data_IF_549891202334
#
_entry.id   IF_549891202334
#
_cell.length_a   1.000
_cell.length_b   1.000
_cell.length_c   1.000
_cell.angle_alpha   90.00
_cell.angle_beta   90.00
_cell.angle_gamma   90.00
#
_symmetry.space_group_name_H-M   'P 1'
#
loop_
_entity.id
_entity.type
_entity.pdbx_description
1 polymer ?
#
# COMPACT_ATOMS: atom_id res chain seq x y z
N UNK A 1 3.76 -16.75 -3.02
CA UNK A 1 2.91 -16.18 -1.61
C UNK A 1 1.45 -16.78 -1.57
N UNK A 2 0.65 -16.67 -3.42
CA UNK A 2 -0.87 -16.85 -3.02
C UNK A 2 -1.32 -17.58 -3.19
N UNK A 3 -0.75 -19.09 -3.73
CA UNK A 3 -0.83 -20.04 -4.68
C UNK A 3 -2.20 -20.85 -3.88
N UNK A 4 -2.09 -21.24 -2.51
CA UNK A 4 -2.67 -21.48 -1.69
C UNK A 4 -4.56 -20.53 -1.57
N UNK A 5 -4.38 -19.66 -1.12
CA UNK A 5 -5.26 -18.90 -1.72
C UNK A 5 -6.27 -18.86 -2.80
N UNK A 6 -5.43 -18.74 -3.84
CA UNK A 6 -5.63 -19.52 -5.32
C UNK A 6 -6.76 -20.34 -5.27
N UNK A 7 -5.45 -21.33 -4.73
CA UNK A 7 -6.44 -23.06 -4.56
C UNK A 7 -7.93 -23.39 -3.78
N UNK A 8 -7.69 -22.18 -2.71
CA UNK A 8 -8.93 -22.39 -1.90
C UNK A 8 -9.89 -21.23 -2.59
N UNK A 9 -10.15 -20.35 -3.22
CA UNK A 9 -11.04 -19.70 -3.60
C UNK A 9 -11.66 -20.34 -4.86
N UNK A 10 -10.64 -21.43 -5.93
CA UNK A 10 -11.34 -22.30 -6.84
C UNK A 10 -11.98 -22.78 -6.16
N UNK A 11 -11.60 -23.99 -5.32
CA UNK A 11 -12.60 -25.32 -4.55
C UNK A 11 -13.45 -24.45 -3.91
N UNK A 12 -12.77 -23.50 -2.85
CA UNK A 12 -14.64 -23.33 -2.05
C UNK A 12 -15.41 -22.55 -2.23
N UNK A 13 -15.36 -21.98 -3.52
CA UNK A 13 -16.06 -20.95 -4.67
C UNK A 13 -16.95 -22.02 -5.32
N UNK A 14 -16.83 -23.07 -5.55
CA UNK A 14 -16.71 -23.83 -6.74
C UNK A 14 -18.04 -24.95 -6.29
N UNK A 15 -19.18 -24.85 -6.69
CA UNK A 15 -20.09 -25.41 -6.16
C UNK A 15 -20.41 -27.05 -6.88
N UNK A 16 -19.75 -26.69 -8.13
CA UNK A 16 -20.27 -28.33 -8.60
C UNK A 16 -19.07 -28.40 -9.70
N UNK A 17 -18.51 -28.97 -9.46
CA UNK A 17 -16.95 -29.83 -10.78
C UNK A 17 -17.27 -29.24 -12.18
N UNK A 18 -18.33 -29.63 -12.77
CA UNK A 18 -18.63 -28.41 -13.97
C UNK A 18 -19.05 -26.81 -14.23
N UNK A 19 -18.65 -25.94 -12.90
CA UNK A 19 -19.04 -24.95 -12.95
C UNK A 19 -18.02 -24.66 -11.77
N UNK A 20 -16.44 -24.55 -12.43
CA UNK A 20 -15.35 -23.83 -11.68
C UNK A 20 -15.59 -22.45 -11.51
N UNK A 21 -15.43 -21.93 -10.93
CA UNK A 21 -15.11 -20.47 -10.41
C UNK A 21 -13.67 -20.26 -10.82
N UNK A 22 -13.51 -19.16 -11.94
CA UNK A 22 -11.84 -18.75 -12.33
C UNK A 22 -11.70 -17.76 -11.96
N UNK A 23 -10.09 -18.30 -11.46
CA UNK A 23 -9.86 -17.36 -10.34
C UNK A 23 -8.50 -16.58 -10.89
N UNK A 24 -8.31 -15.64 -11.38
CA UNK A 24 -7.04 -15.24 -12.20
C UNK A 24 -5.84 -14.15 -11.67
N UNK A 25 -4.70 -14.46 -11.48
CA UNK A 25 -3.72 -13.67 -10.69
C UNK A 25 -3.14 -12.62 -11.45
N UNK A 26 -3.55 -11.43 -10.99
CA UNK A 26 -2.55 -10.16 -11.90
C UNK A 26 -1.05 -9.98 -10.70
N UNK A 27 -0.21 -10.89 -11.77
CA UNK A 27 1.21 -10.27 -11.44
C UNK A 27 1.56 -8.94 -12.11
N UNK A 28 2.56 -8.23 -11.46
CA UNK A 28 2.88 -6.94 -11.40
C UNK A 28 4.00 -6.22 -11.39
N UNK A 29 4.72 -5.50 -11.79
CA UNK A 29 6.34 -5.00 -11.53
C UNK A 29 5.87 -3.89 -10.16
N UNK A 30 5.86 -4.54 -9.29
CA UNK A 30 5.77 -3.40 -7.72
C UNK A 30 6.25 -2.60 -7.59
N UNK A 31 7.94 -2.09 -8.18
CA UNK A 31 8.72 -1.27 -8.93
C UNK A 31 8.29 -0.22 -9.18
N UNK A 32 7.42 0.19 -10.30
CA UNK A 32 6.58 1.45 -11.09
C UNK A 32 5.90 1.88 -10.93
N UNK A 33 5.85 2.88 -10.47
CA UNK A 33 4.97 4.00 -10.44
C UNK A 33 3.19 3.36 -10.33
N UNK A 34 2.31 3.53 -9.89
CA UNK A 34 0.73 2.92 -9.17
C UNK A 34 0.14 2.95 -10.45
N UNK A 35 0.32 4.74 -11.05
CA UNK A 35 -0.37 5.18 -12.00
C UNK A 35 -0.40 3.79 -13.48
N UNK A 36 1.06 3.89 -13.12
CA UNK A 36 1.16 2.74 -14.46
C UNK A 36 0.33 1.26 -14.52
N UNK A 37 0.99 0.69 -13.54
CA UNK A 37 -0.21 -0.52 -12.71
C UNK A 37 -1.38 -0.48 -12.60
N UNK A 38 -2.05 0.74 -12.50
CA UNK A 38 -3.48 0.91 -12.47
C UNK A 38 -3.67 0.62 -14.00
N UNK A 39 -3.12 1.34 -15.09
CA UNK A 39 -2.93 1.20 -16.40
C UNK A 39 -3.31 -0.42 -16.74
N UNK A 40 -2.21 -0.84 -16.59
CA UNK A 40 -2.30 -2.69 -16.82
C UNK A 40 -3.30 -3.54 -15.81
N UNK A 41 -3.55 -3.16 -14.67
CA UNK A 41 -4.57 -3.71 -14.47
C UNK A 41 -6.23 -3.22 -14.89
N UNK A 42 -6.25 -2.56 -15.09
CA UNK A 42 -7.46 -1.68 -16.08
C UNK A 42 -7.98 -2.84 -17.34
N UNK A 43 -6.30 -2.81 -18.04
CA UNK A 43 -6.04 -3.90 -19.48
C UNK A 43 -6.36 -5.14 -18.74
N UNK A 44 -6.03 -5.84 -18.17
CA UNK A 44 -6.39 -7.54 -17.40
C UNK A 44 -7.74 -7.40 -16.63
N UNK A 45 -8.51 -6.35 -15.99
CA UNK A 45 -9.83 -6.86 -16.29
C UNK A 45 -10.81 -7.10 -17.14
N UNK A 46 -10.43 -6.14 -18.40
CA UNK A 46 -11.07 -6.18 -19.65
C UNK A 46 -10.54 -7.58 -19.88
N UNK A 47 -9.57 -7.85 -20.19
CA UNK A 47 -9.13 -9.24 -20.08
C UNK A 47 -9.83 -10.45 -19.74
N UNK A 48 -9.63 -10.34 -18.42
CA UNK A 48 -10.15 -11.63 -17.53
C UNK A 48 -12.08 -11.62 -18.18
N UNK A 49 -12.52 -10.16 -18.37
CA UNK A 49 -14.07 -10.37 -18.81
C UNK A 49 -14.58 -11.13 -19.91
N UNK A 50 -13.09 -10.97 -20.84
CA UNK A 50 -13.96 -11.32 -22.35
C UNK A 50 -12.93 -12.99 -21.81
N UNK A 51 -12.29 -13.40 -21.23
CA UNK A 51 -11.79 -14.66 -20.78
C UNK A 51 -12.93 -15.38 -20.67
N UNK A 52 -13.82 -14.73 -19.39
CA UNK A 52 -14.95 -14.99 -18.43
C UNK A 52 -16.46 -15.27 -19.63
N UNK A 53 -16.39 -14.61 -20.68
CA UNK A 53 -17.61 -14.88 -21.58
C UNK A 53 -17.19 -16.18 -22.46
N UNK A 54 -16.05 -16.84 -22.27
CA UNK A 54 -15.88 -17.83 -23.06
C UNK A 54 -16.04 -19.31 -22.23
N UNK A 55 -16.43 -19.16 -21.18
CA UNK A 55 -16.89 -19.99 -20.47
C UNK A 55 -18.26 -20.22 -20.27
N UNK A 56 -18.56 -21.79 -20.80
CA UNK A 56 -19.86 -22.11 -21.13
C UNK A 56 -21.39 -21.52 -19.69
N UNK A 57 -20.85 -22.39 -18.41
CA UNK A 57 -21.92 -22.10 -17.68
C UNK A 57 -22.03 -20.57 -17.23
N UNK A 58 -20.88 -19.85 -17.32
CA UNK A 58 -21.11 -18.05 -17.01
C UNK A 58 -22.04 -17.60 -18.70
N UNK A 59 -21.94 -17.97 -19.71
CA UNK A 59 -22.86 -17.66 -20.56
C UNK A 59 -24.13 -18.21 -20.57
N UNK A 60 -24.44 -19.69 -20.17
CA UNK A 60 -25.66 -19.78 -19.79
C UNK A 60 -26.14 -18.79 -18.84
N UNK A 61 -25.35 -18.72 -18.18
CA UNK A 61 -26.02 -17.80 -16.97
C UNK A 61 -25.90 -16.77 -16.98
N UNK A 62 -26.14 -16.06 -18.80
CA UNK A 62 -26.21 -14.65 -18.53
C UNK A 62 -25.13 -13.59 -18.30
N UNK A 63 -24.14 -14.25 -18.12
CA UNK A 63 -23.34 -13.18 -17.41
C UNK A 63 -22.39 -12.21 -18.82
N UNK A 64 -22.85 -12.53 -20.15
CA UNK A 64 -22.32 -11.65 -21.14
C UNK A 64 -23.35 -10.43 -21.35
N UNK A 65 -24.72 -10.50 -20.61
CA UNK A 65 -24.89 -8.99 -20.88
C UNK A 65 -24.79 -8.09 -19.63
N UNK A 66 -23.78 -8.20 -18.72
CA UNK A 66 -23.78 -8.04 -17.56
C UNK A 66 -22.55 -8.01 -16.77
N UNK A 67 -21.84 -8.19 -17.28
CA UNK A 67 -19.92 -8.37 -16.95
C UNK A 67 -19.66 -8.08 -16.03
N UNK A 68 -19.20 -8.63 -15.02
CA UNK A 68 -18.59 -8.10 -13.95
C UNK A 68 -17.63 -8.94 -13.12
N UNK A 69 -16.37 -8.22 -12.68
CA UNK A 69 -15.74 -9.18 -11.93
C UNK A 69 -15.50 -8.55 -10.20
N UNK A 70 -15.01 -9.57 -9.63
CA UNK A 70 -14.84 -9.72 -8.01
C UNK A 70 -13.09 -9.43 -7.91
N UNK A 71 -12.82 -7.84 -7.22
CA UNK A 71 -11.63 -7.71 -7.02
C UNK A 71 -10.74 -8.14 -5.69
N UNK A 72 -9.75 -8.95 -5.42
CA UNK A 72 -9.21 -8.77 -4.15
C UNK A 72 -7.95 -8.83 -4.15
N UNK A 73 -7.41 -7.32 -3.60
CA UNK A 73 -5.99 -6.72 -3.06
C UNK A 73 -4.92 -6.67 -1.65
N UNK A 74 -4.03 -7.51 -1.85
CA UNK A 74 -3.65 -7.60 -0.74
C UNK A 74 -2.43 -6.94 -0.62
N UNK A 75 -2.12 -5.82 0.49
CA UNK A 75 -1.19 -4.87 0.54
C UNK A 75 -1.39 -3.65 -0.24
N UNK A 76 -0.38 -3.20 -1.15
CA UNK A 76 -0.67 -2.15 -2.28
C UNK A 76 -1.51 -2.67 -3.25
N UNK A 77 -2.30 -3.58 -3.54
CA UNK A 77 -2.67 -4.14 -4.45
C UNK A 77 -3.97 -3.32 -3.99
N UNK A 78 -4.81 -3.18 -2.95
CA UNK A 78 -5.70 -2.25 -2.90
C UNK A 78 -5.45 -0.80 -3.13
N UNK A 79 -4.92 -0.60 -3.02
CA UNK A 79 -4.14 1.03 -3.40
C UNK A 79 -4.47 0.78 -5.24
N UNK A 80 -4.29 0.00 -5.63
CA UNK A 80 -4.20 -0.33 -6.71
C UNK A 80 -5.81 -0.40 -7.48
N UNK A 81 -6.81 -1.63 -6.78
CA UNK A 81 -7.97 -1.25 -6.88
C UNK A 81 -8.48 -0.04 -6.62
N UNK A 82 -8.03 0.60 -5.82
CA UNK A 82 -9.07 1.89 -5.02
C UNK A 82 -8.75 2.97 -6.64
N UNK A 83 -7.30 3.21 -6.58
CA UNK A 83 -7.32 3.84 -7.52
C UNK A 83 -7.94 3.57 -9.30
N UNK A 84 -7.60 2.26 -9.43
CA UNK A 84 -8.54 1.85 -10.80
C UNK A 84 -10.28 2.22 -10.92
N UNK A 85 -11.00 2.02 -9.89
CA UNK A 85 -12.02 2.42 -9.42
C UNK A 85 -12.60 4.32 -9.14
N UNK A 86 -11.10 5.30 -9.07
CA UNK A 86 -11.44 6.18 -8.97
C UNK A 86 -11.26 6.98 -10.23
N UNK A 87 -10.30 6.21 -11.20
CA UNK A 87 -10.80 6.27 -12.72
C UNK A 87 -11.72 5.54 -13.62
N UNK A 88 -12.13 4.96 -13.04
CA UNK A 88 -13.21 4.25 -14.09
C UNK A 88 -14.65 4.95 -13.34
N UNK A 89 -15.00 5.12 -12.01
CA UNK A 89 -16.26 5.76 -11.73
C UNK A 89 -17.01 4.66 -12.12
N UNK A 90 -17.97 4.89 -12.29
CA UNK A 90 -19.76 4.13 -12.72
C UNK A 90 -19.39 3.21 -13.44
N UNK A 91 -18.20 3.25 -14.42
CA UNK A 91 -18.08 2.52 -15.95
C UNK A 91 -17.22 1.08 -15.30
N UNK A 92 -16.53 1.03 -14.19
CA UNK A 92 -15.64 0.10 -13.42
C UNK A 92 -17.02 -1.20 -13.52
N UNK A 93 -16.66 -2.44 -14.22
CA UNK A 93 -17.28 -3.43 -14.45
C UNK A 93 -17.08 -4.54 -13.15
N UNK A 94 -17.30 -3.98 -11.81
CA UNK A 94 -16.84 -4.26 -10.22
C UNK A 94 -18.32 -5.22 -9.67
N UNK A 95 -17.99 -5.69 -9.13
CA UNK A 95 -19.42 -6.38 -8.34
C UNK A 95 -18.97 -6.35 -6.90
N UNK A 96 -17.77 -6.63 -6.42
CA UNK A 96 -17.06 -7.00 -4.88
C UNK A 96 -15.74 -6.33 -4.83
N UNK A 97 -15.57 -6.05 -4.24
CA UNK A 97 -13.99 -5.84 -3.53
C UNK A 97 -13.73 -6.41 -1.70
N UNK A 98 -12.38 -6.61 -2.36
CA UNK A 98 -11.51 -7.44 -1.12
C UNK A 98 -10.48 -6.83 -0.73
N UNK A 99 -10.47 -5.91 0.11
CA UNK A 99 -8.94 -5.48 0.47
C UNK A 99 -7.86 -6.09 1.84
N UNK A 100 -6.97 -6.77 1.85
CA UNK A 100 -6.21 -7.44 3.21
C UNK A 100 -4.94 -6.42 3.27
N UNK A 101 -5.39 -6.22 4.05
CA UNK A 101 -3.82 -5.11 4.67
C UNK A 101 -3.65 -4.34 4.55
N UNK A 102 -4.06 -3.35 3.12
CA UNK A 102 -3.78 -2.31 2.12
C UNK A 102 -3.20 -1.32 3.01
N UNK A 103 -2.21 -0.57 2.77
CA UNK A 103 -1.52 0.47 3.85
C UNK A 103 -2.83 1.73 3.22
N UNK A 104 -3.52 2.19 3.60
CA UNK A 104 -4.61 3.34 2.60
C UNK A 104 -3.78 4.55 3.66
N UNK A 105 -3.29 5.14 4.50
CA UNK A 105 -2.52 5.77 4.63
C UNK A 105 -1.30 5.83 4.97
N UNK A 106 -0.38 4.40 4.05
CA UNK A 106 1.28 4.47 3.99
C UNK A 106 1.81 3.25 5.39
N UNK A 107 2.80 3.21 5.25
CA UNK A 107 3.62 2.59 6.24
C UNK A 107 4.79 3.01 6.78
N UNK A 108 5.06 2.67 8.00
CA UNK A 108 6.74 3.38 8.62
C UNK A 108 7.51 2.74 8.17
N UNK A 109 6.65 1.38 7.65
CA UNK A 109 8.36 0.45 7.25
C UNK A 109 8.86 1.20 5.87
N UNK A 110 7.94 1.73 5.16
CA UNK A 110 8.92 2.45 3.74
C UNK A 110 9.51 3.64 4.30
N UNK A 111 9.59 3.99 4.66
CA UNK A 111 10.90 5.30 5.36
C UNK A 111 12.04 4.21 6.08
N UNK A 112 11.65 3.19 6.19
CA UNK A 112 12.59 2.67 7.12
C UNK A 112 13.71 1.85 5.94
N UNK A 113 12.67 0.96 5.06
CA UNK A 113 13.36 0.62 3.58
C UNK A 113 13.96 1.90 2.71
N UNK A 114 13.57 2.89 2.49
CA UNK A 114 14.66 4.08 1.94
C UNK A 114 15.66 4.56 2.86
N UNK A 115 15.43 4.57 4.28
CA UNK A 115 16.44 5.24 4.73
C UNK A 115 17.67 4.26 5.14
N UNK A 116 17.50 2.80 5.51
CA UNK A 116 18.12 1.92 5.84
C UNK A 116 18.73 0.72 5.49
N UNK A 117 17.27 0.14 3.85
CA UNK A 117 17.51 -0.83 3.12
C UNK A 117 16.99 -2.08 3.60
N UNK A 118 16.53 -2.01 4.74
CA UNK A 118 15.80 -3.31 5.39
C UNK A 118 14.99 -2.83 6.18
N UNK A 119 13.16 -4.05 6.22
CA UNK A 119 12.40 -3.34 6.88
C UNK A 119 11.93 -4.04 7.28
N UNK A 120 10.56 -4.91 7.37
CA UNK A 120 9.73 -5.95 7.13
C UNK A 120 8.91 -6.51 5.88
N UNK A 121 9.70 -5.11 4.55
CA UNK A 121 9.30 -5.19 3.38
C UNK A 121 9.98 -5.77 2.62
N UNK A 122 9.95 -6.84 1.94
CA UNK A 122 10.66 -7.14 0.87
C UNK A 122 12.03 -8.28 1.56
N UNK A 123 13.00 -8.52 1.49
CA UNK A 123 13.66 -9.24 2.39
C UNK A 123 14.51 -8.70 3.00
N UNK A 124 15.01 -9.98 4.12
CA UNK A 124 15.30 -9.85 5.29
C UNK A 124 16.92 -9.33 5.21
N UNK A 125 17.39 -8.90 4.02
CA UNK A 125 19.18 -9.18 3.96
C UNK A 125 19.49 -8.00 3.87
N UNK A 126 20.27 -7.14 5.21
CA UNK A 126 20.99 -5.68 4.55
C UNK A 126 21.82 -5.73 4.22
N UNK A 127 21.85 -5.42 2.72
CA UNK A 127 23.40 -5.07 2.16
C UNK A 127 22.91 -3.31 1.74
N UNK A 128 24.27 -2.71 0.82
CA UNK A 128 24.20 -1.51 0.57
C UNK A 128 23.68 -1.22 -0.95
N UNK A 129 23.17 -2.70 -1.71
CA UNK A 129 22.48 -2.88 -2.89
C UNK A 129 21.00 -2.69 -2.85
N UNK A 130 20.47 -3.12 -1.58
CA UNK A 130 19.31 -3.08 -1.14
C UNK A 130 18.69 -1.63 -0.53
N UNK A 131 19.45 -0.78 -0.15
CA UNK A 131 19.39 0.54 -0.05
C UNK A 131 19.43 1.26 -0.98
N UNK A 132 20.08 1.41 -2.08
CA UNK A 132 19.90 1.82 -3.48
C UNK A 132 18.66 1.22 -4.47
N UNK A 133 18.76 -0.31 -4.61
CA UNK A 133 17.24 -0.32 -4.81
C UNK A 133 16.05 0.12 -4.49
N UNK A 134 16.10 0.28 -3.18
CA UNK A 134 14.58 0.77 -2.22
C UNK A 134 14.54 2.08 -2.47
N UNK A 135 15.73 3.25 -2.54
CA UNK A 135 15.63 4.38 -2.96
C UNK A 135 15.02 4.92 -4.42
N UNK A 136 15.64 4.01 -5.38
CA UNK A 136 14.98 4.09 -6.73
C UNK A 136 13.54 3.58 -7.21
N UNK A 137 13.35 2.74 -6.45
CA UNK A 137 11.75 1.98 -6.61
C UNK A 137 10.63 2.93 -5.80
N UNK A 138 10.04 3.08 -7.33
CA UNK A 138 9.20 4.50 -7.28
C UNK A 138 7.73 3.75 -6.27
N UNK A 139 7.15 2.81 -6.19
CA UNK A 139 6.53 2.73 -5.92
C UNK A 139 6.39 2.62 -3.94
N UNK A 140 7.62 2.60 -3.78
CA UNK A 140 7.84 2.50 -1.93
C UNK A 140 7.52 4.03 -1.32
N UNK A 141 7.69 5.02 -2.31
CA UNK A 141 7.56 6.12 -1.94
C UNK A 141 5.92 6.97 -2.09
N UNK A 142 4.92 5.78 -2.74
CA UNK A 142 3.43 6.17 -2.46
C UNK A 142 2.84 5.03 -1.46
N UNK A 143 4.15 4.42 -0.59
CA UNK A 143 4.03 3.73 0.64
C UNK A 143 4.24 5.12 2.17
N UNK A 144 5.40 6.08 1.27
CA UNK A 144 4.99 6.59 2.42
C UNK A 144 3.69 7.24 3.94
N UNK A 145 3.55 7.33 5.18
CA UNK A 145 2.91 7.32 6.11
C UNK A 145 2.57 8.95 5.69
N UNK A 146 1.26 9.04 5.76
CA UNK A 146 0.28 10.38 5.59
C UNK A 146 -0.43 10.20 7.13
N UNK A 147 -0.31 9.68 8.75
CA UNK A 147 -1.09 9.31 9.37
C UNK A 147 -0.96 10.56 10.47
N UNK A 148 -2.54 10.93 10.93
CA UNK A 148 -2.71 11.99 11.84
C UNK A 148 -1.98 12.20 12.85
N UNK A 149 -1.43 13.03 13.59
CA UNK A 149 -0.51 12.94 14.73
C UNK A 149 0.62 12.24 14.91
N UNK A 150 1.01 11.21 14.14
CA UNK A 150 2.14 10.02 14.22
C UNK A 150 3.59 10.46 13.56
N UNK A 151 3.71 11.67 13.13
CA UNK A 151 4.91 12.28 13.24
C UNK A 151 5.54 13.51 14.13
N UNK A 152 6.40 13.39 14.86
CA UNK A 152 6.78 13.98 15.49
C UNK A 152 8.17 14.65 14.99
N UNK A 153 7.95 16.30 15.24
CA UNK A 153 9.42 16.79 14.72
C UNK A 153 9.97 17.81 16.00
N UNK A 154 11.05 17.31 15.85
CA UNK A 154 11.96 18.43 17.41
C UNK A 154 12.13 19.45 16.61
N UNK A 155 12.89 19.57 15.57
CA UNK A 155 12.69 21.19 15.34
C UNK A 155 11.36 22.07 14.45
N UNK A 156 10.46 22.70 15.29
CA UNK A 156 9.68 23.53 14.52
C UNK A 156 9.85 24.18 13.66
N UNK A 157 11.17 24.46 12.66
CA UNK A 157 11.60 25.15 11.21
C UNK A 157 11.26 24.27 10.48
N UNK A 158 11.76 23.15 10.53
CA UNK A 158 11.86 21.63 9.32
C UNK A 158 10.15 21.43 9.28
N UNK A 159 9.71 20.96 7.93
CA UNK A 159 8.32 20.62 7.49
C UNK A 159 7.98 19.21 8.25
N UNK A 160 6.58 19.15 8.34
CA UNK A 160 5.92 18.45 9.08
C UNK A 160 4.92 17.22 8.25
N UNK A 161 5.78 17.05 7.08
CA UNK A 161 5.63 16.01 6.08
C UNK A 161 6.94 15.54 5.61
N UNK A 162 6.24 13.74 5.49
CA UNK A 162 7.39 12.75 4.72
C UNK A 162 7.41 13.18 2.90
N UNK A 163 6.81 13.85 2.49
CA UNK A 163 6.48 14.01 1.36
C UNK A 163 7.78 15.10 0.92
N UNK A 164 8.34 15.81 2.19
CA UNK A 164 9.17 17.23 1.95
C UNK A 164 10.38 16.62 2.11
N UNK A 165 11.61 17.10 0.42
CA UNK A 165 12.00 16.41 0.74
C UNK A 165 13.54 17.10 1.72
N UNK A 166 13.33 18.25 2.59
CA UNK A 166 14.04 19.00 3.63
C UNK A 166 14.09 18.08 4.57
N UNK A 167 12.75 16.85 4.91
CA UNK A 167 12.62 16.14 6.00
C UNK A 167 13.47 14.85 6.02
N UNK A 168 14.30 14.75 5.36
CA UNK A 168 15.06 13.13 4.49
C UNK A 168 16.55 13.40 5.22
N UNK A 169 17.34 12.60 5.81
CA UNK A 169 18.76 12.65 5.83
C UNK A 169 19.41 12.26 4.65
N UNK A 170 20.28 13.29 4.64
CA UNK A 170 21.21 13.93 3.58
C UNK A 170 21.70 12.59 2.76
N UNK A 171 22.32 11.58 3.58
CA UNK A 171 22.68 10.22 3.05
C UNK A 171 22.13 9.87 2.04
N UNK A 172 20.34 9.46 2.19
CA UNK A 172 19.45 9.39 0.79
C UNK A 172 19.69 10.05 0.05
N UNK A 173 19.69 11.40 0.23
CA UNK A 173 19.76 12.04 -1.59
C UNK A 173 21.29 12.23 -1.94
N UNK A 174 22.00 11.54 -0.90
CA UNK A 174 23.39 11.85 -1.64
C UNK A 174 23.88 10.56 -2.08
N UNK A 175 23.09 8.95 -1.92
CA UNK A 175 23.29 7.58 -2.33
C UNK A 175 22.22 7.96 -3.79
N UNK A 176 21.25 8.75 -3.94
CA UNK A 176 20.12 9.22 -5.62
C UNK A 176 21.38 9.57 -6.39
N UNK A 177 22.44 10.54 -5.92
CA UNK A 177 22.94 11.15 -6.28
C UNK A 177 24.44 9.98 -6.50
N UNK A 178 24.77 9.30 -5.83
CA UNK A 178 25.59 8.37 -6.54
C UNK A 178 25.32 7.34 -8.04
N UNK A 179 24.05 7.17 -7.53
CA UNK A 179 23.61 6.53 -8.47
C UNK A 179 23.60 7.17 -9.67
N UNK A 180 23.05 7.94 -9.42
CA UNK A 180 22.45 9.19 -11.34
C UNK A 180 24.35 9.81 -11.89
N UNK A 181 25.18 9.71 -10.44
CA UNK A 181 26.66 10.01 -11.45
C UNK A 181 27.18 8.78 -11.74
N UNK A 182 26.83 7.37 -11.77
CA UNK A 182 27.69 6.55 -11.72
C UNK A 182 26.71 5.79 -13.41
N UNK A 183 25.41 5.87 -13.16
CA UNK A 183 24.85 5.63 -14.63
C UNK A 183 24.64 7.33 -15.58
N UNK A 184 24.96 8.33 -15.17
CA UNK A 184 25.02 9.45 -16.20
C UNK A 184 26.02 10.11 -15.89
N UNK A 185 27.58 9.66 -16.36
CA UNK A 185 28.81 9.86 -16.01
C UNK A 185 29.06 11.38 -17.28
N UNK A 186 28.17 11.26 -18.14
CA UNK A 186 28.08 12.34 -19.36
C UNK A 186 27.72 13.65 -19.09
N UNK A 187 26.70 13.59 -18.16
CA UNK A 187 25.78 14.71 -17.90
C UNK A 187 26.18 15.72 -16.85
N UNK A 188 26.21 17.31 -17.59
CA UNK A 188 26.20 17.90 -16.39
C UNK A 188 25.26 18.35 -15.09
N UNK A 189 25.54 18.93 -14.02
CA UNK A 189 24.92 19.56 -13.55
C UNK A 189 23.77 18.21 -12.62
N UNK A 190 24.35 16.99 -11.99
CA UNK A 190 24.48 15.54 -11.79
C UNK A 190 23.64 16.09 -10.40
N UNK A 191 24.60 16.84 -9.46
CA UNK A 191 23.84 17.18 -8.11
C UNK A 191 22.49 17.80 -8.29
N UNK A 192 22.52 18.86 -8.72
CA UNK A 192 20.64 19.06 -9.10
C UNK A 192 19.78 17.83 -9.88
N UNK A 193 19.78 17.26 -10.71
CA UNK A 193 19.18 16.56 -11.18
C UNK A 193 18.93 14.97 -10.68
N UNK A 194 19.84 14.77 -9.01
CA UNK A 194 19.40 13.54 -8.41
C UNK A 194 18.69 14.74 -7.09
N UNK A 195 19.02 15.95 -6.73
CA UNK A 195 18.07 16.41 -5.74
C UNK A 195 16.53 16.27 -6.47
N UNK A 196 16.42 16.94 -8.14
CA UNK A 196 15.14 16.61 -8.70
C UNK A 196 14.79 15.60 -9.09
N UNK A 197 15.25 14.50 -9.07
CA UNK A 197 14.74 12.94 -9.21
C UNK A 197 14.25 12.56 -7.82
N UNK A 198 14.78 12.99 -6.55
CA UNK A 198 14.32 12.16 -5.53
C UNK A 198 13.07 13.37 -4.96
N UNK A 199 13.00 14.89 -5.24
CA UNK A 199 11.78 15.67 -5.05
C UNK A 199 10.45 15.12 -5.87
N UNK A 200 10.65 14.51 -7.15
CA UNK A 200 10.08 14.19 -7.97
C UNK A 200 8.82 12.75 -7.28
N UNK A 201 10.03 11.71 -6.97
CA UNK A 201 10.00 10.69 -6.35
C UNK A 201 7.79 11.05 -5.00
N UNK A 202 9.03 11.97 -4.34
CA UNK A 202 8.16 12.37 -3.29
C UNK A 202 6.98 13.28 -3.61
N UNK A 203 7.00 13.85 -4.62
CA UNK A 203 6.05 14.94 -5.25
C UNK A 203 5.26 13.83 -6.12
N UNK A 204 5.26 12.57 -6.72
CA UNK A 204 4.61 11.92 -7.02
C UNK A 204 3.44 11.13 -6.25
N UNK A 205 4.23 10.81 -4.86
CA UNK A 205 3.60 9.82 -3.86
C UNK A 205 2.76 10.81 -3.78
N UNK A 206 2.89 12.07 -3.37
CA UNK A 206 2.03 12.76 -2.52
C UNK A 206 0.51 12.98 -3.61
N UNK A 207 1.12 13.43 -4.46
CA UNK A 207 0.01 14.00 -5.67
C UNK A 207 -0.87 12.75 -5.72
N UNK A 208 -0.08 10.96 -5.67
CA UNK A 208 -0.95 10.24 -5.55
C UNK A 208 -1.94 9.73 -4.56
N UNK A 209 -1.27 10.09 -3.09
CA UNK A 209 -1.52 10.11 -1.88
C UNK A 209 -3.30 10.68 -1.70
N UNK A 210 -3.00 12.15 -2.20
CA UNK A 210 -3.83 13.14 -2.39
C UNK A 210 -5.12 13.02 -3.28
N UNK A 211 -4.73 11.95 -3.61
CA UNK A 211 -6.08 11.73 -5.15
C UNK A 211 -6.81 10.72 -4.51
N UNK A 212 -6.18 9.41 -3.79
CA UNK A 212 -6.70 8.06 -3.13
C UNK A 212 -7.55 8.47 -1.87
N UNK A 213 -7.24 9.91 -0.98
CA UNK A 213 -7.08 10.14 0.24
C UNK A 213 -8.56 10.93 -0.16
N UNK A 214 -8.85 11.14 -1.54
CA UNK A 214 -10.22 11.94 -1.91
C UNK A 214 -11.34 10.85 -2.96
N UNK A 215 -10.98 9.96 -2.62
CA UNK A 215 -11.45 8.79 -3.46
C UNK A 215 -12.86 8.51 -2.45
N UNK A 216 -14.02 8.68 -3.44
CA UNK A 216 -15.48 8.77 -3.23
C UNK A 216 -15.99 7.38 -3.69
N UNK A 217 -16.59 6.53 -2.78
CA UNK A 217 -17.30 5.41 -3.16
C UNK A 217 -18.94 5.50 -3.84
N UNK A 218 -19.07 6.89 -3.48
CA UNK A 218 -20.67 6.94 -3.94
C UNK A 218 -20.11 7.34 -5.99
N UNK A 219 -18.61 7.67 -6.20
CA UNK A 219 -18.67 7.68 -7.91
C UNK A 219 -17.97 6.37 -8.10
N UNK A 220 -19.05 5.51 -7.87
CA UNK A 220 -18.87 3.95 -8.06
C UNK A 220 -19.91 3.40 -7.83
N UNK A 221 -20.32 2.10 -8.51
CA UNK A 221 -21.50 1.64 -8.34
C UNK A 221 -21.62 0.73 -7.24
N UNK A 222 -20.62 0.47 -6.58
CA UNK A 222 -20.47 0.31 -4.91
C UNK A 222 -21.07 0.56 -4.30
N UNK A 223 -21.47 -0.16 -3.24
CA UNK A 223 -21.87 0.38 -1.56
C UNK A 223 -20.63 -0.21 -0.64
N UNK A 224 -21.07 -0.03 0.64
CA UNK A 224 -19.86 -0.02 1.98
C UNK A 224 -19.78 -1.84 1.98
N UNK A 225 -21.41 -2.01 1.45
CA UNK A 225 -21.10 -3.75 1.73
C UNK A 225 -20.48 -4.79 0.37
N UNK A 226 -20.51 -4.02 -0.72
CA UNK A 226 -19.66 -4.62 -1.26
C UNK A 226 -18.71 -4.17 -1.25
N UNK A 227 -17.76 -3.68 -0.50
CA UNK A 227 -16.33 -3.65 -0.03
C UNK A 227 -16.15 -4.68 1.64
N UNK A 228 -15.19 -5.43 1.48
CA UNK A 228 -14.96 -5.97 2.35
C UNK A 228 -13.13 -5.65 2.80
N UNK A 229 -13.16 -5.11 3.65
CA UNK A 229 -11.72 -4.09 4.19
C UNK A 229 -10.84 -5.30 5.57
N UNK A 230 -10.29 -5.90 5.40
CA UNK A 230 -9.79 -6.54 6.27
C UNK A 230 -8.00 -5.65 6.95
N UNK A 231 -8.32 -5.69 8.23
CA UNK A 231 -7.36 -4.62 8.55
C UNK A 231 -6.61 -5.71 9.83
N UNK A 232 -5.11 -6.22 9.79
CA UNK A 232 -4.34 -7.07 10.90
C UNK A 232 -4.28 -5.27 11.69
N UNK A 233 -4.53 -6.31 13.55
CA UNK A 233 -4.59 -5.44 14.47
C UNK A 233 -3.61 -6.91 15.22
N UNK A 234 -3.35 -6.12 16.79
CA UNK A 234 -2.91 -6.92 17.91
C UNK A 234 -1.25 -7.69 17.12
N UNK A 235 -0.41 -7.32 16.78
CA UNK A 235 0.85 -7.49 16.54
C UNK A 235 1.72 -5.49 16.90
N UNK A 236 3.03 -6.19 17.05
CA UNK A 236 3.92 -4.85 17.81
C UNK A 236 4.11 -4.34 16.33
N UNK A 237 3.95 -3.16 16.19
CA UNK A 237 3.58 -2.58 15.00
C UNK A 237 4.22 -0.68 15.21
N UNK A 238 5.23 -0.42 14.19
CA UNK A 238 5.55 1.23 13.89
C UNK A 238 4.30 2.09 13.93
N UNK A 239 3.64 2.59 14.95
CA UNK A 239 2.53 3.69 14.72
C UNK A 239 2.88 4.88 14.95
N UNK A 240 4.36 5.47 14.85
CA UNK A 240 4.67 6.42 15.17
C UNK A 240 6.28 6.68 14.53
N UNK A 241 6.63 7.76 14.15
CA UNK A 241 8.11 8.21 14.06
C UNK A 241 8.65 9.56 14.38
N UNK A 242 9.46 9.86 15.00
CA UNK A 242 9.81 11.20 15.26
C UNK A 242 11.12 11.47 14.58
N UNK A 243 11.65 12.73 14.33
CA UNK A 243 12.55 13.16 13.57
C UNK A 243 13.62 14.16 14.64
N UNK A 244 14.63 13.66 14.91
CA UNK A 244 15.37 14.17 15.80
C UNK A 244 16.07 15.37 14.54
N UNK A 245 16.62 16.87 15.12
CA UNK A 245 17.52 17.18 14.23
C UNK A 245 18.99 17.09 15.02
N UNK A 246 19.70 17.10 14.18
CA UNK A 246 21.35 17.25 14.47
C UNK A 246 21.89 17.98 13.82
N UNK A 247 23.77 18.45 14.43
CA UNK A 247 24.23 19.25 13.15
C UNK A 247 24.19 18.85 11.79
N UNK A 248 24.29 17.79 11.27
CA UNK A 248 24.16 17.04 10.23
C UNK A 248 22.85 17.16 9.42
N UNK A 249 21.89 17.52 10.01
CA UNK A 249 20.57 17.82 9.68
C UNK A 249 19.45 16.31 10.09
N UNK A 250 17.92 16.62 9.73
CA UNK A 250 17.17 15.37 10.44
C UNK A 250 17.37 14.29 9.90
N UNK A 251 17.18 13.51 11.22
CA UNK A 251 17.77 12.30 11.40
C UNK A 251 16.00 11.35 12.10
N UNK A 252 15.84 10.18 11.16
CA UNK A 252 14.74 9.42 11.69
C UNK A 252 15.17 8.38 13.09
N UNK A 253 14.25 8.59 13.98
CA UNK A 253 14.63 8.36 15.38
C UNK A 253 13.66 6.60 15.17
N UNK A 254 14.98 5.46 15.15
CA UNK A 254 14.13 4.15 14.29
C UNK A 254 14.35 3.14 15.75
N UNK A 255 13.79 3.63 16.83
CA UNK A 255 13.72 3.25 18.13
C UNK A 255 13.16 2.51 18.35
N UNK A 256 12.69 1.24 18.64
CA UNK A 256 11.84 0.50 19.06
C UNK A 256 10.17 1.08 19.88
N UNK A 257 10.58 1.87 20.90
CA UNK A 257 9.72 2.75 21.97
C UNK A 257 8.66 3.71 20.47
N UNK A 258 8.72 3.39 19.40
CA UNK A 258 7.44 3.76 18.92
C UNK A 258 6.73 2.87 17.77
N UNK A 259 6.99 1.10 17.95
CA UNK A 259 6.44 0.20 17.83
C UNK A 259 5.40 0.05 19.20
N UNK A 260 4.11 0.04 18.90
CA UNK A 260 3.15 -0.75 19.73
C UNK A 260 2.18 -1.68 19.62
N UNK A 261 2.26 -2.59 20.12
CA UNK A 261 0.42 -3.12 20.25
C UNK A 261 -0.51 -2.77 21.27
N UNK A 262 -1.11 -1.67 21.57
CA UNK A 262 -2.11 -1.59 22.64
C UNK A 262 -3.73 -2.28 22.39
N UNK A 263 -3.84 -2.88 21.62
CA UNK A 263 -4.82 -3.39 21.22
C UNK A 263 -5.39 -4.43 22.22
N UNK A 264 -6.87 -3.83 23.22
CA UNK A 264 -7.58 -5.06 24.19
C UNK A 264 -6.66 -4.66 25.34
N UNK A 265 -5.44 -4.03 25.61
CA UNK A 265 -4.67 -4.02 26.78
C UNK A 265 -5.45 -3.01 27.93
N UNK A 266 -5.75 -2.16 27.99
CA UNK A 266 -6.86 -1.88 28.87
C UNK A 266 -8.18 -1.47 28.66
N UNK A 267 -8.84 -1.86 28.91
CA UNK A 267 -10.71 -1.81 28.97
C UNK A 267 -11.19 -0.38 29.26
N UNK A 268 -10.13 0.10 29.69
CA UNK A 268 -10.86 1.45 30.83
C UNK A 268 -10.34 2.40 29.60
N UNK A 269 -9.37 2.36 28.71
CA UNK A 269 -9.20 3.36 27.68
C UNK A 269 -8.91 2.83 26.56
N UNK A 270 -10.21 2.92 25.59
CA UNK A 270 -10.28 2.22 24.57
C UNK A 270 -9.28 3.12 23.43
N UNK A 271 -9.15 4.33 23.31
CA UNK A 271 -9.25 5.37 22.60
C UNK A 271 -7.51 4.66 22.39
N UNK A 272 -6.96 4.33 22.77
CA UNK A 272 -5.48 3.58 22.68
C UNK A 272 -4.97 2.47 21.71
N UNK A 273 -6.54 1.82 21.18
CA UNK A 273 -6.30 0.30 21.11
C UNK A 273 -6.03 0.44 19.51
N UNK A 274 -6.38 1.42 18.74
CA UNK A 274 -5.52 1.86 17.34
C UNK A 274 -4.02 1.61 17.40
N UNK A 275 -3.77 2.03 18.89
CA UNK A 275 -2.20 2.02 18.82
C UNK A 275 -1.62 0.24 18.62
N UNK A 276 -1.90 -0.05 17.16
CA UNK A 276 -1.40 -1.43 17.06
C UNK A 276 -0.93 -1.24 15.38
N UNK A 277 -1.16 -2.71 15.15
CA UNK A 277 -1.18 -2.76 13.53
C UNK A 277 -0.88 -4.55 13.27
N UNK A 278 -0.28 -4.93 12.07
CA UNK A 278 -0.11 -5.98 11.48
C UNK A 278 1.24 -6.36 11.57
N UNK A 279 1.93 -5.71 12.21
CA UNK A 279 3.59 -5.89 12.01
C UNK A 279 4.53 -4.85 10.84
N UNK A 280 3.59 -4.08 10.20
CA UNK A 280 3.88 -3.09 9.24
C UNK A 280 3.24 -2.39 8.77
N UNK A 281 1.74 -2.61 8.86
CA UNK A 281 0.70 -1.84 8.13
C UNK A 281 0.68 -1.16 9.95
N UNK A 282 0.26 0.25 10.48
CA UNK A 282 -0.36 0.95 11.77
C UNK A 282 -1.46 0.18 11.02
N UNK A 283 -2.68 -0.01 12.05
CA UNK A 283 -3.94 -0.02 12.03
C UNK A 283 -4.52 1.26 11.44
N UNK A 284 -4.46 2.17 12.07
CA UNK A 284 -4.86 3.66 11.61
C UNK A 284 -4.71 3.74 9.96
N UNK A 285 -3.45 3.57 9.21
CA UNK A 285 -3.21 3.38 8.00
C UNK A 285 -3.88 2.01 7.20
N UNK A 286 -4.31 1.23 7.71
CA UNK A 286 -5.21 0.34 7.33
C UNK A 286 -6.49 0.86 7.16
N UNK A 287 -7.10 1.80 7.59
CA UNK A 287 -8.47 2.65 7.46
C UNK A 287 -8.90 3.00 6.15
N UNK A 288 -9.13 2.83 5.15
CA UNK A 288 -9.65 3.81 4.06
C UNK A 288 -10.37 4.65 4.62
N UNK A 289 -10.58 6.13 3.83
CA UNK A 289 -10.96 7.18 4.18
C UNK A 289 -12.98 6.86 3.72
N UNK A 290 -13.12 6.10 2.64
CA UNK A 290 -14.46 6.15 2.36
C UNK A 290 -15.42 5.19 3.03
N UNK A 291 -14.84 4.23 3.66
CA UNK A 291 -15.77 2.85 4.52
C UNK A 291 -15.58 3.66 6.35
N UNK A 292 -16.53 3.34 6.80
CA UNK A 292 -16.71 3.21 7.99
C UNK A 292 -16.46 2.50 9.13
N UNK A 293 -16.31 2.59 10.31
CA UNK A 293 -15.60 1.17 11.09
C UNK A 293 -16.33 0.16 11.06
N UNK A 294 -17.52 0.31 10.88
CA UNK A 294 -18.22 -1.03 10.90
C UNK A 294 -18.37 -1.93 9.88
N UNK A 295 -17.51 -0.96 8.62
CA UNK A 295 -17.48 -1.86 7.36
C UNK A 295 -15.85 -2.91 7.71
N UNK A 296 -15.09 -2.81 8.63
CA UNK A 296 -13.58 -3.14 8.63
C UNK A 296 -13.80 -4.49 9.68
N UNK A 297 -12.89 -5.33 9.03
CA UNK A 297 -13.16 -6.63 9.60
C UNK A 297 -11.55 -6.62 10.18
N UNK A 298 -11.44 -6.90 11.57
CA UNK A 298 -10.51 -6.58 12.40
C UNK A 298 -9.88 -7.85 12.62
N UNK A 299 -8.66 -8.35 12.19
CA UNK A 299 -8.78 -9.66 12.25
C UNK A 299 -6.97 -9.88 13.33
N UNK A 300 -7.11 -10.89 14.35
CA UNK A 300 -5.82 -10.93 15.26
C UNK A 300 -4.96 -11.90 14.56
N UNK A 301 -3.63 -11.90 15.10
CA UNK A 301 -2.98 -13.50 14.82
C UNK A 301 -4.26 -14.60 15.32
N UNK A 302 -4.63 -14.41 16.46
CA UNK A 302 -5.55 -15.78 17.36
C UNK A 302 -6.83 -16.38 16.47
N UNK A 303 -6.78 -15.12 15.97
CA UNK A 303 -8.06 -15.98 14.53
C UNK A 303 -7.86 -16.87 13.56
N UNK A 304 -6.44 -17.20 13.17
CA UNK A 304 -6.12 -18.15 12.72
C UNK A 304 -5.78 -19.35 12.84
N UNK A 305 -5.48 -19.56 14.25
CA UNK A 305 -5.61 -20.59 15.23
C UNK A 305 -4.36 -21.71 14.96
N UNK A 306 -3.34 -20.76 14.29
CA UNK A 306 -1.50 -21.48 14.46
C UNK A 306 -0.86 -20.54 15.44
N UNK A 307 -0.33 -21.05 16.71
CA UNK A 307 0.89 -20.55 17.39
C UNK A 307 1.82 -21.98 17.20
#
# INVERSE_FOLDING_TARGET
>A
PYKEIIQELRYNLCHDEDQQVPVFPFAYDWRLPLEIIEKQFSDFVDEVIDRTKLIRHYVEAGYVDNPKVNLIGHSMGGLIITGYLDKKGTSAPVSKVVTLATPYKGSFEAVIKIATGTSNLGSDTSNSREREAARLTSSLYHLLPAIQDALEVDDPKLPTSLFDPALWQSSVVASVLAYVQKQMAFIAEQNQKAQALFARFLEAAQAYRARIDQFQLSKTNLKPEDWLCVAGVNSETRVRMRITSTERGPLFDLSSKYRLNLWRKNKQDQSKWGLTGDGTVPFEAALPNFLKPENIVCVTPEDYGYW
#
